data_IF_252894122398
#
_entry.id   IF_252894122398
#
_cell.length_a   1.000
_cell.length_b   1.000
_cell.length_c   1.000
_cell.angle_alpha   90.00
_cell.angle_beta   90.00
_cell.angle_gamma   90.00
#
_symmetry.space_group_name_H-M   'P 1'
#
loop_
_entity.id
_entity.type
_entity.pdbx_description
1 polymer ?
#
# COMPACT_ATOMS: atom_id res chain seq x y z
N UNK A 1 13.98 -33.65 64.81
CA UNK A 1 14.10 -32.48 65.82
C UNK A 1 13.38 -31.27 65.39
N UNK A 2 12.24 -31.00 66.22
CA UNK A 2 10.97 -29.65 65.74
C UNK A 2 11.16 -28.91 64.75
N UNK A 3 9.63 -29.26 64.58
CA UNK A 3 8.62 -28.54 64.29
C UNK A 3 8.32 -26.63 64.25
N UNK A 4 7.81 -26.41 63.64
CA UNK A 4 6.81 -25.38 63.38
C UNK A 4 5.86 -25.25 62.61
N UNK A 5 5.05 -25.33 62.24
CA UNK A 5 3.45 -25.31 62.31
C UNK A 5 3.01 -23.98 62.01
N UNK A 6 1.99 -23.66 60.68
CA UNK A 6 1.25 -22.75 60.97
C UNK A 6 -0.18 -22.98 60.48
N UNK A 7 -1.16 -23.07 60.81
CA UNK A 7 -2.43 -23.75 60.02
C UNK A 7 -3.46 -22.45 58.80
N UNK A 8 -3.95 -22.48 58.14
CA UNK A 8 -5.05 -21.75 57.87
C UNK A 8 -6.27 -23.63 57.52
N UNK A 9 -7.51 -23.25 58.05
CA UNK A 9 -8.23 -24.28 58.11
C UNK A 9 -9.69 -24.42 56.87
N UNK A 10 -9.56 -25.38 56.34
CA UNK A 10 -10.72 -25.55 55.92
C UNK A 10 -11.84 -25.70 56.65
N UNK A 11 -12.92 -24.84 56.37
CA UNK A 11 -14.36 -25.00 57.33
C UNK A 11 -15.43 -25.17 56.13
N UNK A 12 -16.15 -26.35 56.07
CA UNK A 12 -17.39 -26.18 55.34
C UNK A 12 -18.39 -25.65 55.98
N UNK A 13 -18.81 -24.94 54.84
CA UNK A 13 -20.20 -24.04 55.26
C UNK A 13 -21.78 -25.01 55.39
N UNK A 14 -22.29 -24.35 56.96
CA UNK A 14 -23.89 -25.11 57.09
C UNK A 14 -24.59 -24.65 56.67
N UNK A 15 -25.71 -25.39 55.90
CA UNK A 15 -26.96 -24.77 55.35
C UNK A 15 -27.37 -23.66 55.96
N UNK A 16 -28.00 -22.44 55.94
CA UNK A 16 -28.60 -21.79 56.02
C UNK A 16 -30.26 -22.13 55.62
N UNK A 17 -31.13 -22.54 56.37
CA UNK A 17 -32.56 -22.55 55.89
C UNK A 17 -33.27 -21.40 55.90
N UNK A 18 -33.92 -20.90 54.81
CA UNK A 18 -34.24 -19.37 54.63
C UNK A 18 -35.68 -19.79 55.67
N UNK A 19 -35.91 -18.98 56.79
CA UNK A 19 -37.31 -19.39 57.58
C UNK A 19 -37.96 -17.71 56.66
N UNK A 20 -38.50 -18.44 56.26
CA UNK A 20 -39.73 -16.96 55.78
C UNK A 20 -40.32 -16.57 56.87
N UNK A 21 -40.12 -15.51 57.08
CA UNK A 21 -41.07 -14.11 58.37
C UNK A 21 -41.83 -13.89 57.33
N UNK A 22 -42.68 -14.49 57.22
CA UNK A 22 -43.99 -13.66 56.16
C UNK A 22 -44.60 -12.56 57.34
N UNK A 23 -44.66 -11.48 56.95
CA UNK A 23 -45.15 -10.30 57.85
C UNK A 23 -46.60 -10.34 57.20
N UNK A 24 -47.16 -11.18 58.30
CA UNK A 24 -48.87 -11.19 57.83
C UNK A 24 -49.42 -9.95 58.83
N UNK A 25 -49.54 -9.08 58.17
CA UNK A 25 -50.51 -7.86 59.48
C UNK A 25 -51.77 -9.01 59.96
N UNK A 26 -51.30 -8.90 60.73
CA UNK A 26 -52.42 -9.69 62.10
C UNK A 26 -53.05 -8.52 62.03
N UNK A 27 -54.33 -8.69 61.12
CA UNK A 27 -55.69 -7.87 61.41
C UNK A 27 -55.95 -8.07 63.37
N UNK A 28 -55.75 -7.01 63.79
CA UNK A 28 -56.05 -6.45 64.84
C UNK A 28 -57.76 -6.28 64.88
N UNK A 29 -58.34 -6.64 65.40
CA UNK A 29 -59.93 -6.31 65.92
C UNK A 29 -60.53 -5.14 65.89
N UNK A 30 -60.51 -3.98 65.11
CA UNK A 30 -61.02 -2.85 65.70
C UNK A 30 -61.89 -2.43 66.06
N UNK A 31 -62.13 -2.66 67.77
CA UNK A 31 -63.45 -1.95 68.43
C UNK A 31 -63.72 -1.17 68.08
N UNK A 32 -64.92 -1.42 67.21
CA UNK A 32 -65.54 0.29 66.54
C UNK A 32 -66.40 0.60 67.90
N UNK A 33 -65.79 1.60 68.78
CA UNK A 33 -65.88 2.94 69.56
C UNK A 33 -67.27 3.45 69.11
N UNK A 34 -68.56 2.96 69.95
CA UNK A 34 -69.77 3.57 69.73
C UNK A 34 -69.67 5.20 69.89
N UNK A 35 -69.26 6.01 68.97
CA UNK A 35 -69.09 7.58 68.68
C UNK A 35 -69.95 7.89 67.87
N UNK A 36 -70.82 7.17 67.46
CA UNK A 36 -71.10 8.11 65.96
C UNK A 36 -72.88 8.91 65.97
N UNK A 37 -72.86 9.07 67.35
CA UNK A 37 -74.44 10.09 67.60
C UNK A 37 -73.93 11.33 68.60
N UNK A 38 -72.38 11.46 68.40
CA UNK A 38 -72.06 13.28 69.48
C UNK A 38 -71.54 14.02 67.97
N UNK A 39 -72.82 15.15 68.03
CA UNK A 39 -72.78 15.89 66.99
C UNK A 39 -71.39 16.41 66.78
N UNK A 40 -70.69 16.88 67.95
CA UNK A 40 -68.96 17.38 67.40
C UNK A 40 -68.18 16.12 67.17
N UNK A 41 -68.18 15.10 67.17
CA UNK A 41 -67.65 14.11 66.60
C UNK A 41 -67.57 13.36 65.01
N UNK A 42 -69.44 13.98 64.79
CA UNK A 42 -69.43 14.23 63.42
C UNK A 42 -68.90 15.15 62.60
N UNK A 43 -68.63 16.18 63.26
CA UNK A 43 -68.47 17.53 62.75
C UNK A 43 -66.83 17.71 61.94
N UNK A 44 -65.97 16.64 63.23
CA UNK A 44 -65.16 16.20 62.76
C UNK A 44 -64.38 15.16 61.97
N UNK A 45 -65.32 14.34 61.82
CA UNK A 45 -65.62 13.25 60.70
C UNK A 45 -65.53 13.49 59.29
N UNK A 46 -66.67 14.18 59.05
CA UNK A 46 -66.95 14.86 57.89
C UNK A 46 -66.03 15.70 57.39
N UNK A 47 -65.33 16.91 58.42
CA UNK A 47 -63.93 17.88 57.91
C UNK A 47 -62.64 16.79 57.34
N UNK A 48 -62.57 15.69 58.05
CA UNK A 48 -61.51 14.77 58.12
C UNK A 48 -61.51 13.75 56.51
N UNK A 49 -63.08 13.89 56.30
CA UNK A 49 -63.15 13.14 54.83
C UNK A 49 -63.43 13.93 54.17
N UNK A 50 -63.37 15.05 53.64
CA UNK A 50 -63.48 16.32 53.22
C UNK A 50 -61.95 16.53 52.85
N UNK A 51 -61.47 17.27 54.28
CA UNK A 51 -59.30 16.92 53.40
C UNK A 51 -58.61 15.67 53.12
N UNK A 52 -59.38 14.94 53.62
CA UNK A 52 -58.64 13.22 52.91
C UNK A 52 -59.26 13.02 51.58
N UNK A 53 -60.41 13.39 50.84
CA UNK A 53 -60.91 13.25 49.36
C UNK A 53 -60.35 14.50 48.69
N UNK A 54 -59.60 15.90 49.28
CA UNK A 54 -59.14 16.89 48.62
C UNK A 54 -57.55 16.08 48.09
N UNK A 55 -56.85 15.88 49.05
CA UNK A 55 -55.67 15.32 49.00
C UNK A 55 -55.73 13.93 48.34
N UNK A 56 -56.76 13.19 48.49
CA UNK A 56 -56.93 11.61 47.39
C UNK A 56 -57.16 12.76 45.95
N UNK A 57 -57.71 13.53 45.95
CA UNK A 57 -57.78 14.26 44.15
C UNK A 57 -56.83 14.61 43.84
N UNK A 58 -55.73 15.65 44.68
CA UNK A 58 -54.40 16.06 43.83
C UNK A 58 -53.17 15.10 43.42
N UNK A 59 -53.37 14.12 45.02
CA UNK A 59 -52.48 12.71 44.43
C UNK A 59 -52.90 12.07 43.52
N UNK A 60 -54.25 11.83 43.11
CA UNK A 60 -54.46 11.10 41.68
C UNK A 60 -53.77 11.89 40.63
N UNK A 61 -54.13 13.76 40.84
CA UNK A 61 -53.82 14.33 39.79
C UNK A 61 -51.98 14.20 39.23
N UNK A 62 -51.09 14.40 40.31
CA UNK A 62 -50.34 14.33 40.40
C UNK A 62 -49.50 13.04 40.03
N UNK A 63 -50.33 12.08 40.32
CA UNK A 63 -49.71 10.52 39.74
C UNK A 63 -50.27 10.66 37.98
N UNK A 64 -51.24 10.91 37.80
CA UNK A 64 -51.58 11.14 36.10
C UNK A 64 -50.84 11.74 35.63
N UNK A 65 -50.01 13.10 36.03
CA UNK A 65 -48.84 13.83 34.88
C UNK A 65 -48.02 13.15 35.51
N UNK A 66 -47.22 12.65 35.90
CA UNK A 66 -46.31 11.73 35.84
C UNK A 66 -46.22 10.74 35.17
N UNK A 67 -47.06 10.12 35.05
CA UNK A 67 -47.45 8.58 33.89
C UNK A 67 -47.68 9.33 32.72
N UNK A 68 -48.19 10.19 32.49
CA UNK A 68 -48.49 11.00 31.10
C UNK A 68 -46.98 11.24 30.67
N UNK A 69 -45.66 12.03 31.63
CA UNK A 69 -44.69 12.49 31.05
C UNK A 69 -44.12 11.18 31.01
N UNK A 70 -43.81 9.58 31.71
CA UNK A 70 -43.37 8.77 31.29
C UNK A 70 -43.76 8.36 29.97
N UNK A 71 -44.68 8.25 29.76
CA UNK A 71 -45.45 7.77 28.11
C UNK A 71 -44.99 8.36 27.58
N UNK A 72 -44.88 9.78 26.95
CA UNK A 72 -44.24 10.91 26.16
C UNK A 72 -43.06 10.45 25.86
N UNK A 73 -42.05 10.20 27.37
CA UNK A 73 -40.94 9.77 27.03
C UNK A 73 -40.63 8.38 26.45
N UNK A 74 -40.76 7.59 27.03
CA UNK A 74 -40.79 6.50 26.53
C UNK A 74 -41.32 6.43 24.64
N UNK A 75 -42.53 6.88 24.37
CA UNK A 75 -42.70 6.84 23.12
C UNK A 75 -41.47 7.62 21.99
N UNK A 76 -41.22 8.91 22.69
CA UNK A 76 -39.77 9.72 21.95
C UNK A 76 -38.38 8.62 22.15
N UNK A 77 -38.64 8.13 22.98
CA UNK A 77 -36.65 7.10 22.57
C UNK A 77 -37.23 5.48 22.10
N UNK A 78 -38.29 5.10 21.67
CA UNK A 78 -38.77 4.48 20.68
C UNK A 78 -38.90 5.03 19.35
N UNK A 79 -39.29 6.00 19.22
CA UNK A 79 -39.06 7.37 17.69
C UNK A 79 -37.73 6.96 17.36
N UNK A 80 -36.95 7.44 18.79
CA UNK A 80 -35.50 7.67 18.31
C UNK A 80 -34.68 5.98 17.93
N UNK A 81 -34.51 5.52 18.69
CA UNK A 81 -34.44 3.99 18.32
C UNK A 81 -34.94 3.30 16.70
N UNK A 82 -35.82 3.11 16.77
CA UNK A 82 -36.12 3.47 14.95
C UNK A 82 -35.89 3.96 13.66
N UNK A 83 -35.30 5.42 14.37
CA UNK A 83 -34.81 6.00 13.15
C UNK A 83 -33.46 6.06 13.13
N UNK A 84 -32.85 5.75 14.33
CA UNK A 84 -31.31 5.15 14.31
C UNK A 84 -31.03 4.01 13.76
N UNK A 85 -32.02 2.95 13.95
CA UNK A 85 -32.25 1.61 13.20
C UNK A 85 -32.25 1.42 11.82
N UNK A 86 -32.85 2.35 11.20
CA UNK A 86 -33.50 2.20 9.75
C UNK A 86 -32.24 3.32 8.97
N UNK A 87 -31.44 4.34 9.89
CA UNK A 87 -30.29 4.74 8.91
C UNK A 87 -29.15 4.08 9.05
N UNK A 88 -29.24 2.83 10.31
CA UNK A 88 -28.18 2.06 10.19
C UNK A 88 -28.05 1.36 9.42
N UNK A 89 -29.60 0.39 8.62
CA UNK A 89 -29.81 -0.26 7.59
C UNK A 89 -29.66 0.11 6.18
N UNK A 90 -29.67 1.53 6.31
CA UNK A 90 -29.72 2.07 4.76
C UNK A 90 -28.33 2.17 4.71
N UNK A 91 -27.38 2.37 5.32
CA UNK A 91 -26.12 2.41 5.13
C UNK A 91 -25.36 1.40 5.49
N UNK A 92 -25.67 0.07 5.86
CA UNK A 92 -25.26 -1.37 5.64
C UNK A 92 -25.77 -1.62 4.05
N UNK A 93 -27.26 -1.40 4.18
CA UNK A 93 -27.55 -1.96 2.83
C UNK A 93 -26.52 -0.85 1.27
N UNK A 94 -26.38 0.06 1.34
CA UNK A 94 -25.19 1.12 0.86
C UNK A 94 -24.11 0.32 0.26
N UNK A 95 -23.53 0.16 1.45
CA UNK A 95 -22.27 -0.85 1.75
C UNK A 95 -21.83 -2.04 1.53
N UNK A 96 -22.79 -2.56 1.26
CA UNK A 96 -23.24 -3.82 0.77
C UNK A 96 -23.59 -4.10 -0.66
N UNK A 97 -24.29 -3.06 -1.28
CA UNK A 97 -24.88 -2.96 -3.02
C UNK A 97 -23.36 -2.11 -3.47
N UNK A 98 -22.42 -1.35 -2.85
CA UNK A 98 -21.42 -0.57 -3.39
C UNK A 98 -20.50 -2.08 -3.09
N UNK A 99 -20.08 -2.98 -2.18
CA UNK A 99 -19.50 -3.77 -1.87
C UNK A 99 -19.28 -5.03 -3.01
N UNK A 100 -20.91 -5.30 -3.80
CA UNK A 100 -21.05 -6.59 -4.61
C UNK A 100 -21.09 -6.02 -5.36
N UNK A 101 -21.19 -4.59 -6.21
CA UNK A 101 -20.81 -3.89 -7.34
C UNK A 101 -19.07 -4.26 -7.10
N UNK A 102 -17.92 -3.74 -6.07
CA UNK A 102 -16.93 -4.24 -6.59
C UNK A 102 -16.83 -5.93 -6.49
N UNK A 103 -17.27 -6.58 -5.56
CA UNK A 103 -17.43 -7.99 -5.37
C UNK A 103 -17.79 -8.75 -7.01
N UNK A 104 -18.14 -8.12 -7.76
CA UNK A 104 -18.42 -8.72 -8.73
C UNK A 104 -17.99 -8.41 -10.09
N UNK A 105 -17.01 -7.06 -10.10
CA UNK A 105 -16.17 -6.76 -10.62
C UNK A 105 -14.82 -7.58 -10.41
N UNK A 106 -14.62 -7.85 -9.17
CA UNK A 106 -13.50 -8.76 -8.59
C UNK A 106 -13.71 -10.34 -8.55
N UNK A 107 -14.85 -10.53 -8.60
CA UNK A 107 -15.62 -12.26 -8.10
C UNK A 107 -15.41 -12.99 -9.50
N UNK A 108 -15.30 -11.99 -10.77
CA UNK A 108 -15.57 -12.99 -12.08
C UNK A 108 -14.65 -12.46 -13.16
N UNK A 109 -14.35 -11.33 -13.29
CA UNK A 109 -13.23 -10.64 -14.20
C UNK A 109 -11.75 -10.42 -13.96
N UNK A 110 -11.34 -9.82 -12.60
CA UNK A 110 -10.37 -9.18 -12.61
C UNK A 110 -9.18 -10.25 -12.64
N UNK A 111 -9.64 -11.56 -11.85
CA UNK A 111 -7.84 -12.83 -11.82
C UNK A 111 -7.54 -12.55 -13.01
N UNK A 112 -7.92 -12.43 -14.30
CA UNK A 112 -7.29 -12.29 -15.69
C UNK A 112 -6.01 -11.14 -15.83
N UNK A 113 -7.21 -10.42 -15.85
CA UNK A 113 -6.95 -8.67 -16.18
C UNK A 113 -5.64 -8.11 -15.20
N UNK A 114 -5.86 -8.73 -14.12
CA UNK A 114 -4.51 -8.32 -13.09
C UNK A 114 -3.08 -8.85 -13.67
N UNK A 115 -3.49 -9.99 -13.77
CA UNK A 115 -1.76 -10.80 -14.14
C UNK A 115 -1.40 -10.27 -15.52
N UNK A 116 -2.63 -10.06 -16.63
CA UNK A 116 -2.40 -9.86 -18.16
C UNK A 116 -1.78 -8.38 -17.82
N UNK A 117 -2.32 -7.18 -16.87
CA UNK A 117 -1.98 -5.81 -16.97
C UNK A 117 -0.41 -5.75 -16.33
N UNK A 118 -0.15 -6.84 -14.89
CA UNK A 118 1.01 -6.35 -14.59
C UNK A 118 2.07 -7.02 -15.19
N UNK A 119 1.94 -8.44 -16.19
CA UNK A 119 2.73 -9.04 -17.38
C UNK A 119 3.23 -8.36 -18.04
N UNK A 120 2.32 -7.49 -18.79
CA UNK A 120 2.46 -6.86 -20.01
C UNK A 120 3.20 -5.84 -19.77
N UNK A 121 2.99 -4.98 -18.77
CA UNK A 121 3.85 -3.57 -18.15
C UNK A 121 5.18 -4.10 -17.60
N UNK A 122 5.10 -4.84 -16.74
CA UNK A 122 6.57 -5.61 -16.70
C UNK A 122 7.17 -5.97 -17.90
N UNK A 123 6.87 -6.42 -18.95
CA UNK A 123 7.48 -6.98 -20.21
C UNK A 123 7.95 -5.76 -20.72
N UNK A 124 6.87 -4.43 -21.58
CA UNK A 124 7.40 -3.38 -21.52
C UNK A 124 8.51 -2.48 -21.10
N UNK A 125 8.42 -2.60 -19.88
CA UNK A 125 9.34 -1.37 -19.04
C UNK A 125 10.74 -2.31 -18.86
N UNK A 126 10.79 -3.99 -18.92
CA UNK A 126 12.11 -4.80 -18.62
C UNK A 126 12.66 -4.48 -19.53
N UNK A 127 11.78 -4.46 -21.17
CA UNK A 127 12.68 -4.54 -22.15
C UNK A 127 12.98 -3.36 -23.10
N UNK A 128 12.59 -2.00 -22.11
CA UNK A 128 12.83 -0.13 -22.33
C UNK A 128 14.39 -0.54 -21.21
N UNK A 129 14.40 -0.71 -20.09
CA UNK A 129 15.46 -0.63 -19.40
C UNK A 129 16.30 -1.43 -20.24
N UNK A 130 16.59 -2.59 -20.83
CA UNK A 130 17.78 -3.46 -21.72
C UNK A 130 17.80 -2.62 -22.68
N UNK A 131 17.04 -2.27 -23.39
CA UNK A 131 17.19 -1.07 -24.50
C UNK A 131 18.10 -0.03 -24.68
N UNK A 132 18.14 0.42 -23.52
CA UNK A 132 18.15 1.85 -22.69
C UNK A 132 19.70 1.58 -22.43
N UNK A 133 20.48 -0.20 -21.67
CA UNK A 133 20.93 -0.07 -21.10
C UNK A 133 22.18 -0.22 -22.05
N UNK A 134 21.84 -1.02 -22.97
CA UNK A 134 22.13 -1.47 -24.62
C UNK A 134 23.02 -0.01 -25.03
N UNK A 135 22.44 1.05 -25.43
CA UNK A 135 22.55 2.43 -25.98
C UNK A 135 23.57 3.15 -24.68
N UNK A 136 23.41 2.78 -23.36
CA UNK A 136 24.47 3.44 -22.77
C UNK A 136 25.85 2.69 -22.78
N UNK A 137 25.66 1.49 -22.90
CA UNK A 137 26.73 0.80 -22.99
C UNK A 137 27.70 0.82 -24.61
N UNK A 138 26.94 1.14 -25.82
CA UNK A 138 27.48 1.29 -26.98
C UNK A 138 28.16 2.97 -26.67
N UNK A 139 27.46 3.80 -26.22
CA UNK A 139 27.80 5.33 -26.15
C UNK A 139 28.87 4.68 -25.87
N UNK A 140 29.01 4.37 -24.20
CA UNK A 140 30.28 4.22 -23.62
C UNK A 140 31.79 3.52 -24.21
N UNK A 141 31.29 2.15 -25.25
CA UNK A 141 31.94 1.40 -25.88
C UNK A 141 32.73 2.32 -26.88
N UNK A 142 31.81 3.41 -27.55
CA UNK A 142 32.32 4.07 -28.43
C UNK A 142 33.09 5.19 -28.01
N UNK A 143 32.62 5.69 -26.89
CA UNK A 143 33.70 7.01 -26.05
C UNK A 143 35.18 6.21 -25.94
N UNK A 144 35.19 5.04 -25.55
CA UNK A 144 36.57 4.66 -25.44
C UNK A 144 36.99 3.83 -26.46
N UNK A 145 36.45 3.33 -27.56
CA UNK A 145 37.09 3.08 -28.38
C UNK A 145 37.58 3.92 -29.65
N UNK A 146 37.07 5.12 -29.25
CA UNK A 146 37.67 6.70 -29.81
C UNK A 146 38.78 6.98 -29.22
N UNK A 147 38.99 7.03 -27.93
CA UNK A 147 40.23 7.53 -26.77
C UNK A 147 41.39 6.12 -27.49
N UNK A 148 41.12 5.37 -27.12
CA UNK A 148 42.25 4.60 -27.60
C UNK A 148 42.65 4.35 -29.32
N UNK A 149 42.00 4.52 -29.68
CA UNK A 149 42.14 5.03 -31.78
C UNK A 149 42.85 6.04 -31.70
N UNK A 150 42.28 7.03 -31.05
CA UNK A 150 43.08 8.38 -31.51
C UNK A 150 44.60 8.15 -30.78
N UNK A 151 44.26 7.27 -29.47
CA UNK A 151 45.78 7.68 -29.34
C UNK A 151 47.08 6.36 -30.18
N UNK A 152 46.16 5.33 -30.70
CA UNK A 152 47.32 5.11 -31.43
C UNK A 152 47.38 5.43 -32.75
N UNK A 153 46.41 6.39 -33.37
CA UNK A 153 46.50 6.89 -34.83
C UNK A 153 47.65 8.22 -34.15
N UNK A 154 47.67 8.59 -33.05
CA UNK A 154 48.83 10.05 -32.51
C UNK A 154 50.03 9.14 -32.51
N UNK A 155 50.38 7.71 -32.14
CA UNK A 155 51.51 6.99 -31.85
C UNK A 155 51.79 6.99 -33.44
N UNK A 156 51.17 6.23 -34.33
CA UNK A 156 51.19 6.19 -35.98
C UNK A 156 51.91 7.51 -36.59
N UNK A 157 51.05 8.20 -36.46
CA UNK A 157 51.60 9.61 -36.56
C UNK A 157 52.48 10.40 -36.27
N UNK A 158 53.18 10.17 -34.93
CA UNK A 158 54.24 10.77 -34.54
C UNK A 158 55.67 9.84 -35.39
N UNK A 159 55.46 8.52 -35.50
CA UNK A 159 56.29 7.49 -36.21
C UNK A 159 56.48 7.74 -37.67
N UNK A 160 55.81 8.04 -38.15
CA UNK A 160 55.98 8.68 -40.11
C UNK A 160 55.88 9.64 -40.06
N UNK A 161 55.11 10.55 -39.42
CA UNK A 161 55.22 12.51 -39.77
C UNK A 161 56.56 13.11 -38.63
N UNK A 162 57.61 11.84 -38.00
CA UNK A 162 58.41 12.75 -36.94
C UNK A 162 58.49 13.88 -35.97
N UNK A 163 57.52 14.72 -35.88
CA UNK A 163 57.23 15.75 -34.83
C UNK A 163 55.38 15.81 -34.67
N UNK A 164 55.75 15.52 -33.13
CA UNK A 164 54.49 15.73 -32.40
C UNK A 164 54.06 17.18 -32.26
N UNK A 165 54.71 17.95 -32.50
CA UNK A 165 53.87 19.29 -32.91
C UNK A 165 52.94 19.56 -33.86
N UNK A 166 53.15 18.94 -34.74
CA UNK A 166 52.52 19.33 -35.95
C UNK A 166 50.87 18.11 -35.87
N UNK A 167 50.14 17.43 -34.73
CA UNK A 167 49.54 16.81 -34.17
C UNK A 167 48.44 17.56 -33.76
N UNK A 168 47.12 17.66 -34.13
CA UNK A 168 46.23 18.25 -33.41
C UNK A 168 45.21 17.46 -32.42
N UNK A 169 45.02 18.53 -31.33
CA UNK A 169 44.80 17.59 -29.92
C UNK A 169 43.36 17.80 -30.54
N UNK A 170 42.86 16.72 -30.09
CA UNK A 170 40.88 16.00 -30.91
C UNK A 170 40.53 16.26 -29.37
N UNK A 171 39.45 16.72 -29.29
CA UNK A 171 38.28 16.41 -27.93
C UNK A 171 37.71 15.16 -28.60
N UNK A 172 37.12 13.96 -27.79
CA UNK A 172 36.43 13.03 -28.20
C UNK A 172 34.99 12.98 -28.25
N UNK A 173 34.53 13.94 -27.65
CA UNK A 173 33.08 14.44 -27.71
C UNK A 173 32.66 15.33 -29.27
N UNK A 174 34.14 16.08 -29.25
CA UNK A 174 33.81 16.98 -30.83
C UNK A 174 33.64 16.26 -32.10
N UNK A 175 34.29 14.78 -31.66
CA UNK A 175 34.45 13.41 -33.13
C UNK A 175 33.10 12.70 -33.27
N UNK A 176 32.46 12.28 -31.72
CA UNK A 176 30.97 11.69 -31.96
C UNK A 176 29.93 12.64 -32.29
N UNK A 177 30.04 13.62 -32.43
CA UNK A 177 29.71 14.75 -33.01
C UNK A 177 29.45 14.62 -34.84
N UNK A 178 30.57 14.91 -34.71
CA UNK A 178 31.10 14.57 -36.14
C UNK A 178 30.19 13.66 -36.94
N UNK A 179 30.94 12.29 -36.04
CA UNK A 179 31.07 11.10 -36.47
C UNK A 179 29.87 10.33 -37.36
N UNK A 180 28.87 10.81 -36.60
CA UNK A 180 27.67 9.76 -36.77
C UNK A 180 27.68 8.41 -36.28
N UNK A 181 28.67 8.11 -35.39
CA UNK A 181 28.97 6.48 -34.89
C UNK A 181 27.44 5.99 -34.14
N UNK A 182 26.47 4.83 -34.96
CA UNK A 182 25.69 4.78 -34.42
C UNK A 182 25.49 2.89 -33.50
N UNK A 183 26.42 2.05 -33.86
CA UNK A 183 26.57 0.94 -33.87
C UNK A 183 27.45 0.23 -33.08
N UNK A 184 28.18 0.20 -33.92
CA UNK A 184 30.17 -0.68 -33.91
C UNK A 184 31.03 0.98 -34.26
N UNK A 185 32.44 0.62 -33.62
CA UNK A 185 33.38 1.38 -34.21
C UNK A 185 34.58 0.93 -34.81
N UNK A 186 34.82 0.80 -35.84
CA UNK A 186 36.10 0.12 -36.22
C UNK A 186 37.30 1.37 -36.81
N UNK A 187 38.20 0.78 -36.58
CA UNK A 187 39.28 1.87 -36.78
C UNK A 187 39.21 2.51 -37.97
N UNK A 188 38.53 1.99 -39.21
CA UNK A 188 38.29 3.22 -40.27
C UNK A 188 37.23 3.64 -39.47
N UNK A 189 36.29 3.86 -39.17
CA UNK A 189 35.48 4.99 -38.82
C UNK A 189 36.05 5.92 -38.17
N UNK A 190 37.21 5.67 -37.11
CA UNK A 190 37.86 6.56 -36.54
C UNK A 190 38.38 7.61 -37.45
N UNK A 191 39.42 7.29 -38.85
CA UNK A 191 39.83 7.80 -39.75
C UNK A 191 38.82 8.54 -40.07
N UNK A 192 37.71 8.13 -40.53
CA UNK A 192 36.35 8.62 -41.55
C UNK A 192 35.84 9.66 -40.12
N UNK A 193 35.63 10.04 -39.29
CA UNK A 193 35.47 10.76 -38.27
C UNK A 193 36.28 11.93 -38.23
N UNK A 194 37.72 11.53 -38.21
CA UNK A 194 38.80 12.62 -38.62
C UNK A 194 38.83 12.79 -39.59
N UNK A 195 38.58 12.51 -40.31
CA UNK A 195 38.73 13.66 -41.79
C UNK A 195 37.11 14.10 -42.15
N UNK A 196 36.00 14.28 -41.53
CA UNK A 196 34.94 14.60 -41.53
C UNK A 196 35.13 15.68 -40.62
N UNK A 197 35.74 15.49 -39.26
CA UNK A 197 36.07 16.70 -38.60
C UNK A 197 36.72 17.55 -38.64
N UNK A 198 38.08 17.63 -39.57
CA UNK A 198 39.11 18.03 -40.09
C UNK A 198 38.95 19.14 -41.52
N UNK A 199 38.10 18.75 -42.60
CA UNK A 199 37.06 19.34 -43.04
C UNK A 199 37.41 20.75 -42.97
N UNK A 200 38.30 21.38 -43.98
CA UNK A 200 38.25 22.79 -43.71
C UNK A 200 38.79 23.59 -43.00
N UNK A 201 39.51 22.61 -42.01
CA UNK A 201 39.92 23.45 -40.57
C UNK A 201 41.70 23.01 -40.36
N UNK A 202 41.87 21.96 -41.05
CA UNK A 202 43.49 21.57 -40.82
C UNK A 202 44.14 21.73 -42.17
N UNK A 203 43.48 22.01 -43.64
CA UNK A 203 44.28 21.89 -44.89
C UNK A 203 45.48 22.84 -44.95
N UNK A 204 45.46 24.08 -44.32
CA UNK A 204 46.58 25.06 -44.54
C UNK A 204 47.19 25.08 -42.98
N UNK A 205 48.17 25.32 -43.03
CA UNK A 205 49.18 25.51 -41.73
C UNK A 205 49.94 24.43 -41.12
N UNK A 206 50.17 24.74 -39.59
CA UNK A 206 50.68 23.82 -38.77
C UNK A 206 50.23 22.44 -39.26
N UNK A 207 49.22 22.06 -39.39
CA UNK A 207 48.45 20.62 -39.04
C UNK A 207 48.37 20.06 -40.39
N UNK A 208 48.73 20.47 -41.86
CA UNK A 208 48.24 19.97 -43.18
C UNK A 208 49.19 18.59 -43.00
N UNK A 209 50.47 18.78 -42.96
CA UNK A 209 50.69 17.30 -43.32
C UNK A 209 50.22 16.12 -42.59
N UNK A 210 49.47 16.54 -41.12
CA UNK A 210 48.51 15.29 -40.78
C UNK A 210 47.65 15.23 -41.46
N UNK A 211 46.73 16.14 -41.87
CA UNK A 211 45.08 16.26 -42.64
C UNK A 211 45.63 15.44 -44.05
N UNK A 212 46.31 15.58 -44.37
CA UNK A 212 47.02 15.33 -45.52
C UNK A 212 47.44 13.46 -45.82
N UNK A 213 47.83 13.25 -44.33
CA UNK A 213 48.20 11.94 -43.87
C UNK A 213 47.23 10.89 -43.73
N UNK A 214 46.02 11.70 -42.97
CA UNK A 214 44.94 10.83 -42.61
C UNK A 214 43.60 10.75 -43.83
N UNK A 215 44.12 11.36 -44.52
CA UNK A 215 43.43 11.70 -46.29
C UNK A 215 43.45 10.40 -46.60
N UNK A 216 45.04 10.86 -46.97
CA UNK A 216 45.83 9.43 -47.73
C UNK A 216 46.02 8.06 -47.52
N UNK A 217 45.26 8.26 -46.14
CA UNK A 217 44.93 6.61 -45.44
C UNK A 217 43.87 6.32 -45.73
N UNK A 218 42.56 7.51 -45.75
CA UNK A 218 41.30 7.17 -46.27
C UNK A 218 40.99 6.58 -47.56
N UNK A 219 41.82 7.28 -48.35
CA UNK A 219 41.65 7.18 -49.64
C UNK A 219 42.21 5.46 -49.84
N UNK A 220 42.68 5.24 -49.36
CA UNK A 220 43.38 3.49 -49.61
C UNK A 220 42.98 2.49 -48.60
N UNK A 221 41.40 2.16 -49.13
CA UNK A 221 41.22 0.65 -48.16
C UNK A 221 42.35 0.25 -47.75
N UNK A 222 43.21 -0.32 -48.64
CA UNK A 222 44.04 -1.52 -48.19
C UNK A 222 45.21 -0.92 -47.24
N UNK A 223 45.43 0.70 -46.82
CA UNK A 223 46.35 0.52 -45.76
C UNK A 223 45.73 0.17 -44.50
N UNK A 224 44.60 -0.02 -44.45
CA UNK A 224 43.30 -0.56 -43.09
C UNK A 224 44.03 -2.19 -42.71
N UNK A 225 44.36 -2.66 -43.80
CA UNK A 225 45.14 -4.04 -43.61
C UNK A 225 46.64 -3.91 -42.81
N UNK A 226 47.57 -3.13 -42.65
CA UNK A 226 48.52 -3.05 -42.16
C UNK A 226 48.44 -2.88 -40.59
N UNK A 227 47.24 -2.31 -40.25
CA UNK A 227 46.95 -1.92 -38.95
C UNK A 227 46.15 -2.76 -38.35
N UNK A 228 46.44 -3.74 -38.23
CA UNK A 228 45.79 -5.14 -37.22
C UNK A 228 45.80 -4.82 -35.89
N UNK A 229 46.93 -4.89 -35.69
CA UNK A 229 47.01 -4.19 -33.95
C UNK A 229 46.11 -2.94 -33.37
N UNK A 230 46.14 -1.89 -34.35
CA UNK A 230 45.61 -0.86 -33.99
C UNK A 230 44.10 -1.35 -33.85
N UNK A 231 43.32 -1.92 -35.05
CA UNK A 231 42.22 -2.17 -35.35
C UNK A 231 41.46 -3.40 -33.80
N UNK A 232 42.48 -4.45 -34.10
CA UNK A 232 42.29 -5.08 -32.61
C UNK A 232 41.81 -4.68 -31.18
N UNK A 233 43.26 -3.21 -31.30
CA UNK A 233 42.84 -2.83 -29.48
C UNK A 233 41.61 -1.75 -29.73
N UNK A 234 41.04 -1.47 -30.74
CA UNK A 234 39.88 -0.39 -30.80
C UNK A 234 38.56 -1.31 -30.64
N UNK A 235 38.63 -2.25 -31.10
CA UNK A 235 37.75 -3.46 -31.10
C UNK A 235 37.69 -4.03 -29.75
N UNK A 236 39.06 -4.58 -29.14
CA UNK A 236 38.94 -5.38 -27.48
C UNK A 236 38.49 -3.70 -26.84
N UNK A 237 39.27 -2.77 -27.06
CA UNK A 237 38.66 -1.49 -26.23
C UNK A 237 37.64 -1.33 -25.71
N UNK A 238 36.86 -0.79 -27.23
CA UNK A 238 34.90 -1.11 -27.16
C UNK A 238 33.78 -2.51 -26.87
N UNK A 239 35.09 -3.87 -26.78
CA UNK A 239 33.98 -4.84 -26.19
C UNK A 239 34.27 -4.98 -25.29
N UNK A 240 35.48 -4.85 -24.44
CA UNK A 240 35.32 -4.59 -23.00
C UNK A 240 34.62 -3.35 -22.56
N UNK A 241 34.90 -2.58 -22.37
CA UNK A 241 33.69 -1.30 -22.06
C UNK A 241 32.25 -1.23 -22.29
N UNK A 242 32.21 -2.13 -23.63
CA UNK A 242 30.46 -2.73 -23.56
C UNK A 242 29.97 -3.66 -22.64
N UNK A 243 30.79 -4.75 -22.64
CA UNK A 243 30.87 -6.22 -21.71
C UNK A 243 30.47 -5.22 -20.38
N UNK A 244 31.65 -4.55 -20.00
CA UNK A 244 31.66 -4.09 -18.43
C UNK A 244 30.16 -3.33 -18.00
N UNK A 245 29.92 -2.24 -18.67
CA UNK A 245 29.00 -1.65 -18.78
C UNK A 245 27.69 -2.26 -18.78
N UNK A 246 27.60 -3.24 -19.27
CA UNK A 246 26.45 -4.29 -19.47
C UNK A 246 26.66 -5.01 -17.91
N UNK A 247 27.20 -5.52 -18.04
CA UNK A 247 27.38 -6.29 -16.63
C UNK A 247 26.76 -5.72 -15.55
N UNK A 248 27.59 -4.72 -14.91
CA UNK A 248 27.58 -3.55 -13.83
C UNK A 248 25.67 -3.57 -14.23
N UNK A 249 25.23 -3.04 -15.17
CA UNK A 249 23.75 -2.73 -15.55
C UNK A 249 22.69 -4.11 -14.77
N UNK A 250 23.37 -4.96 -15.67
CA UNK A 250 22.38 -6.43 -15.00
C UNK A 250 23.01 -6.78 -14.07
N UNK A 251 23.90 -6.45 -13.11
CA UNK A 251 23.95 -6.91 -11.65
C UNK A 251 22.98 -5.60 -11.11
N UNK A 252 23.22 -4.74 -11.69
CA UNK A 252 22.05 -3.36 -10.34
C UNK A 252 20.41 -4.05 -10.81
N UNK A 253 20.28 -4.69 -12.19
CA UNK A 253 19.05 -4.92 -12.48
C UNK A 253 18.55 -6.18 -11.58
N UNK A 254 19.34 -7.12 -11.68
CA UNK A 254 19.07 -8.37 -10.25
C UNK A 254 18.65 -7.83 -8.90
N UNK A 255 19.45 -7.06 -8.35
CA UNK A 255 19.71 -6.57 -7.59
C UNK A 255 17.88 -6.10 -6.63
N UNK A 256 17.61 -4.96 -8.33
CA UNK A 256 16.20 -4.26 -8.11
C UNK A 256 14.91 -5.22 -8.46
N UNK A 257 14.93 -5.90 -9.36
CA UNK A 257 14.64 -7.07 -9.43
C UNK A 257 14.33 -7.81 -8.18
N UNK A 258 14.79 -8.28 -7.38
CA UNK A 258 14.75 -9.45 -6.24
C UNK A 258 14.20 -8.43 -4.85
N UNK A 259 14.70 -7.14 -4.99
CA UNK A 259 13.79 -6.21 -4.11
C UNK A 259 12.64 -5.80 -4.39
N UNK A 260 11.89 -5.85 -5.82
CA UNK A 260 10.44 -5.85 -6.26
C UNK A 260 10.19 -7.05 -6.00
N UNK A 261 10.44 -8.29 -6.33
CA UNK A 261 9.94 -9.66 -5.65
C UNK A 261 9.82 -9.85 -4.76
N UNK A 262 10.49 -9.70 -3.56
CA UNK A 262 10.72 -9.24 -2.14
C UNK A 262 9.41 -8.63 -1.77
N UNK A 263 9.32 -7.51 -1.98
CA UNK A 263 8.32 -6.50 -1.78
C UNK A 263 6.67 -7.12 -2.21
N UNK A 264 6.80 -7.98 -3.17
CA UNK A 264 5.16 -7.95 -3.75
C UNK A 264 5.28 -9.42 -2.84
N UNK A 265 5.61 -10.29 -2.46
CA UNK A 265 5.66 -11.59 -2.03
C UNK A 265 4.96 -10.96 -0.33
N UNK A 266 5.37 -10.14 0.13
CA UNK A 266 4.96 -8.99 1.53
C UNK A 266 3.41 -8.87 1.37
N UNK A 267 3.28 -7.87 0.38
CA UNK A 267 2.11 -7.39 0.20
C UNK A 267 1.25 -8.59 0.10
N UNK A 268 1.51 -9.90 -0.83
CA UNK A 268 0.60 -11.15 -0.75
C UNK A 268 0.65 -11.72 0.24
N UNK A 269 1.22 -11.85 1.40
CA UNK A 269 1.57 -12.12 2.72
C UNK A 269 0.31 -11.48 3.65
N UNK A 270 0.22 -10.14 3.29
CA UNK A 270 -0.71 -9.09 4.29
C UNK A 270 -1.83 -9.23 3.80
N UNK A 271 -2.19 -9.80 2.17
CA UNK A 271 -3.67 -9.49 1.84
C UNK A 271 -4.41 -11.01 2.08
N UNK A 272 -3.23 -12.07 2.26
CA UNK A 272 -3.91 -13.48 2.44
C UNK A 272 -4.10 -13.34 4.13
N UNK A 273 -3.44 -12.75 4.72
CA UNK A 273 -4.10 -12.37 6.60
C UNK A 273 -5.38 -11.66 6.18
N UNK A 274 -5.57 -10.96 5.44
CA UNK A 274 -6.75 -9.85 5.57
C UNK A 274 -7.69 -10.81 5.18
N UNK A 275 -7.30 -11.47 4.13
CA UNK A 275 -8.62 -12.09 3.84
C UNK A 275 -8.92 -13.61 4.57
N UNK A 276 -8.39 -14.17 5.31
CA UNK A 276 -8.43 -15.13 6.61
C UNK A 276 -9.17 -14.60 7.82
N UNK A 277 -8.82 -13.18 8.07
CA UNK A 277 -9.22 -12.63 9.42
C UNK A 277 -11.10 -12.42 9.05
N UNK A 278 -11.10 -11.68 7.34
CA UNK A 278 -12.12 -11.13 6.73
C UNK A 278 -13.22 -12.70 6.97
N UNK A 279 -12.47 -13.96 6.47
CA UNK A 279 -13.43 -14.95 6.46
C UNK A 279 -13.85 -15.44 7.91
N UNK A 280 -13.32 -15.78 8.75
CA UNK A 280 -13.38 -16.04 10.37
C UNK A 280 -14.54 -15.07 10.86
N UNK A 281 -14.41 -13.70 10.23
CA UNK A 281 -15.56 -12.30 10.84
C UNK A 281 -16.56 -12.79 9.97
N UNK A 282 -16.94 -13.27 8.56
CA UNK A 282 -17.83 -13.31 7.78
C UNK A 282 -18.66 -14.37 8.73
N UNK A 283 -18.01 -15.53 8.53
CA UNK A 283 -18.03 -16.64 9.45
C UNK A 283 -18.82 -16.77 10.38
N UNK A 284 -18.73 -16.20 11.39
CA UNK A 284 -19.19 -15.25 12.60
C UNK A 284 -20.29 -14.90 12.84
N UNK A 285 -20.63 -13.83 11.87
CA UNK A 285 -21.80 -12.97 11.33
C UNK A 285 -22.59 -13.98 10.80
N UNK A 286 -22.49 -14.38 10.24
CA UNK A 286 -23.71 -15.47 9.98
C UNK A 286 -23.91 -16.75 10.70
N UNK A 287 -22.99 -17.25 11.65
CA UNK A 287 -23.67 -18.16 12.66
C UNK A 287 -24.58 -17.25 13.98
N UNK A 288 -24.22 -15.76 13.81
CA UNK A 288 -25.35 -15.04 15.14
C UNK A 288 -26.31 -15.38 14.68
N UNK A 289 -26.84 -14.58 13.49
CA UNK A 289 -28.09 -14.86 12.55
C UNK A 289 -28.47 -15.86 12.43
N UNK A 290 -27.69 -17.11 11.99
CA UNK A 290 -28.66 -18.12 12.00
C UNK A 290 -29.24 -18.68 13.53
N UNK A 291 -28.25 -18.26 14.64
CA UNK A 291 -29.07 -18.56 15.95
C UNK A 291 -30.02 -17.84 16.35
N UNK A 292 -30.26 -16.09 15.79
CA UNK A 292 -31.68 -15.38 16.16
C UNK A 292 -32.80 -15.66 15.46
N UNK A 293 -32.31 -16.32 14.19
CA UNK A 293 -33.54 -17.00 13.53
C UNK A 293 -34.81 -18.21 14.15
N UNK A 294 -33.53 -18.84 14.84
CA UNK A 294 -33.70 -19.77 15.67
C UNK A 294 -34.74 -18.86 16.80
N UNK A 295 -34.40 -18.34 17.21
CA UNK A 295 -35.07 -17.87 18.76
C UNK A 295 -35.91 -17.24 18.48
N UNK A 296 -36.62 -16.45 17.05
CA UNK A 296 -37.59 -15.95 16.38
C UNK A 296 -39.00 -16.81 16.20
N UNK A 297 -38.46 -18.05 15.74
CA UNK A 297 -39.26 -19.41 15.51
C UNK A 297 -39.64 -19.72 17.37
N UNK A 298 -39.20 -20.32 17.97
CA UNK A 298 -39.75 -20.60 19.16
C UNK A 298 -40.39 -19.93 19.64
N UNK A 299 -40.49 -18.52 19.76
CA UNK A 299 -41.10 -17.31 20.42
C UNK A 299 -42.19 -17.34 19.78
N UNK A 300 -42.60 -17.76 18.65
CA UNK A 300 -44.01 -17.91 17.49
C UNK A 300 -44.44 -18.90 18.03
N UNK A 301 -44.39 -19.84 18.65
CA UNK A 301 -44.94 -21.11 18.62
C UNK A 301 -45.47 -20.97 20.52
#
# INVERSE_FOLDING_TARGET
MVAVNNQTNSYITPRHTPTSISRVLSECDIHTYIFDDDEDMKSVKENFDRQTSQRFEEYNEHMNDKRQKCKEQCDKDIQEIILKDKIKKSLAYKVEKGCLKCGCALGGGIAPVWGLVSGLWYATLSQYVSTTLVKMATDAGIQKGLEVGLAKITELATTILGNADKIPTFNVGELITAGKITDDITFYDIFKTLDTAMLGKFDYGRYSEFSTWIQGIFQKPSNFKSFTEQTQAVSTAFSETKAGVLAEGASTTSNLSTAIITSIIVIVVIVLVMIIIYLILRYRRKKKMNKKLQYTKLLKE
#
